data_IF_986800508499
#
_entry.id   IF_986800508499
#
_cell.length_a   1.000
_cell.length_b   1.000
_cell.length_c   1.000
_cell.angle_alpha   90.00
_cell.angle_beta   90.00
_cell.angle_gamma   90.00
#
_symmetry.space_group_name_H-M   'P 1'
#
loop_
_entity.id
_entity.type
_entity.pdbx_description
1 polymer ?
#
# COMPACT_ATOMS: atom_id res chain seq x y z
N UNK A 1 -10.73 1.16 -3.17
CA UNK A 1 -10.72 -0.58 -3.58
C UNK A 1 -10.78 -1.24 -2.32
N UNK A 2 -11.77 -2.54 -2.85
CA UNK A 2 -11.33 -3.60 -1.53
C UNK A 2 -10.37 -4.60 -1.56
N UNK A 3 -10.26 -4.96 -0.84
CA UNK A 3 -9.07 -6.21 -0.49
C UNK A 3 -8.85 -7.45 -1.71
N UNK A 4 -10.25 -7.63 -1.39
CA UNK A 4 -10.24 -8.60 -3.33
C UNK A 4 -10.08 -8.42 -4.37
N UNK A 5 -10.61 -7.17 -4.77
CA UNK A 5 -10.65 -6.51 -5.92
C UNK A 5 -8.42 -5.82 -6.33
N UNK A 6 -8.20 -5.37 -5.26
CA UNK A 6 -6.43 -5.50 -5.53
C UNK A 6 -6.16 -6.62 -5.84
N UNK A 7 -6.36 -7.68 -4.90
CA UNK A 7 -5.60 -8.71 -4.73
C UNK A 7 -5.89 -9.53 -6.49
N UNK A 8 -7.44 -9.36 -6.95
CA UNK A 8 -7.68 -9.79 -8.48
C UNK A 8 -7.25 -8.96 -9.78
N UNK A 9 -6.60 -7.95 -9.72
CA UNK A 9 -5.89 -6.79 -10.46
C UNK A 9 -4.46 -7.27 -10.17
N UNK A 10 -4.16 -7.11 -9.13
CA UNK A 10 -2.64 -8.22 -8.96
C UNK A 10 -2.52 -9.08 -9.46
N UNK A 11 -3.31 -9.92 -9.57
CA UNK A 11 -3.28 -11.59 -9.73
C UNK A 11 -3.32 -11.60 -11.56
N UNK A 12 -3.86 -10.80 -12.29
CA UNK A 12 -4.24 -10.36 -13.65
C UNK A 12 -3.17 -9.11 -14.29
N UNK A 13 -2.27 -9.09 -13.52
CA UNK A 13 -1.05 -8.38 -13.90
C UNK A 13 -1.04 -7.23 -13.78
N UNK A 14 -2.60 -6.59 -13.45
CA UNK A 14 -2.59 -5.08 -13.57
C UNK A 14 -1.84 -4.39 -12.06
N UNK A 15 -1.07 -3.51 -12.69
CA UNK A 15 0.10 -2.42 -11.92
C UNK A 15 -0.36 -1.29 -12.17
N UNK A 16 -0.58 -0.37 -10.81
CA UNK A 16 -1.20 0.78 -11.43
C UNK A 16 0.16 1.78 -10.20
N UNK A 17 0.29 2.99 -11.06
CA UNK A 17 1.44 4.04 -10.65
C UNK A 17 1.47 4.50 -9.37
N UNK A 18 -0.13 4.73 -8.57
CA UNK A 18 0.12 5.45 -7.51
C UNK A 18 -1.00 4.59 -6.24
N UNK A 19 -0.40 4.01 -5.05
CA UNK A 19 -1.15 3.93 -4.57
C UNK A 19 -1.56 3.96 -3.05
N UNK A 20 -2.01 4.19 -2.28
CA UNK A 20 -2.34 3.57 -0.66
C UNK A 20 -2.47 2.65 0.23
N UNK A 21 -1.72 1.89 0.63
CA UNK A 21 -2.16 0.67 1.30
C UNK A 21 -1.63 1.38 2.53
N UNK A 22 -3.50 1.09 3.20
CA UNK A 22 -3.28 1.04 5.00
C UNK A 22 -4.18 0.40 6.16
N UNK A 23 -3.73 0.03 6.87
CA UNK A 23 -4.70 0.02 8.13
C UNK A 23 -4.10 -1.59 8.94
N UNK A 24 -4.47 -1.96 9.55
CA UNK A 24 -4.34 -2.78 10.84
C UNK A 24 -3.86 -4.27 10.38
N UNK A 25 -4.47 -4.51 9.28
CA UNK A 25 -4.73 -5.61 8.88
C UNK A 25 -2.80 -6.20 8.01
N UNK A 26 -2.06 -6.07 8.79
CA UNK A 26 -0.83 -6.12 8.55
C UNK A 26 -0.25 -7.21 7.51
N UNK A 27 -0.64 -8.46 8.09
CA UNK A 27 0.07 -9.61 6.87
C UNK A 27 -0.88 -9.27 5.36
N UNK A 28 -2.29 -8.98 5.34
CA UNK A 28 -2.65 -9.03 4.13
C UNK A 28 -1.80 -7.87 3.32
N UNK A 29 -1.84 -6.58 4.33
CA UNK A 29 -1.26 -5.08 3.18
C UNK A 29 0.17 -5.99 3.18
N UNK A 30 1.49 -6.46 3.81
CA UNK A 30 2.47 -6.92 3.60
C UNK A 30 2.31 -7.93 2.35
N UNK A 31 1.61 -8.81 2.33
CA UNK A 31 1.23 -9.89 1.23
C UNK A 31 0.65 -9.12 -0.40
N UNK A 32 -0.03 -8.25 -0.49
CA UNK A 32 0.29 -7.75 -1.38
C UNK A 32 1.07 -6.13 -1.99
N UNK A 33 1.39 -5.76 -1.02
CA UNK A 33 2.87 -4.98 -1.53
C UNK A 33 3.78 -5.87 -2.15
N UNK A 34 4.00 -7.28 -1.36
CA UNK A 34 5.14 -8.07 -2.18
C UNK A 34 4.27 -8.44 -3.53
N UNK A 35 3.28 -8.61 -3.61
CA UNK A 35 2.42 -8.64 -5.17
C UNK A 35 2.84 -7.67 -6.03
N UNK A 36 2.64 -6.43 -5.64
CA UNK A 36 2.79 -5.59 -6.22
C UNK A 36 4.62 -5.16 -6.81
N UNK A 37 5.63 -5.86 -5.93
CA UNK A 37 6.79 -5.90 -5.75
C UNK A 37 7.39 -6.77 -6.87
N UNK A 38 6.51 -7.82 -6.90
CA UNK A 38 6.95 -9.22 -7.64
C UNK A 38 6.56 -8.48 -9.15
N UNK A 39 5.41 -8.19 -9.18
CA UNK A 39 4.54 -7.34 -10.73
C UNK A 39 5.54 -6.59 -11.10
N UNK A 40 6.40 -5.80 -10.67
CA UNK A 40 7.31 -4.33 -11.00
C UNK A 40 8.35 -5.46 -11.55
N UNK A 41 8.92 -6.53 -11.08
CA UNK A 41 9.85 -7.13 -11.30
C UNK A 41 11.12 -6.96 -11.00
N UNK A 42 12.42 -6.74 -11.70
CA UNK A 42 13.94 -6.52 -10.89
C UNK A 42 14.13 -5.24 -9.99
N UNK A 43 14.26 -5.58 -8.60
CA UNK A 43 14.48 -4.04 -7.95
C UNK A 43 16.02 -3.89 -6.92
N UNK A 44 16.76 -3.06 -7.69
CA UNK A 44 17.91 -2.84 -7.42
C UNK A 44 18.20 -1.51 -6.42
N UNK A 45 18.11 -1.62 -5.20
CA UNK A 45 18.08 -0.79 -4.48
C UNK A 45 18.76 0.56 -4.07
N UNK A 46 18.66 1.91 -5.00
CA UNK A 46 19.50 3.21 -4.75
C UNK A 46 19.20 3.46 -6.11
N UNK A 47 18.71 2.17 -7.45
CA UNK A 47 18.56 2.38 -8.69
C UNK A 47 17.06 2.79 -8.82
N UNK A 48 16.89 1.79 -9.47
CA UNK A 48 14.89 1.47 -9.35
C UNK A 48 14.28 0.95 -8.01
N UNK A 49 14.89 0.71 -7.45
CA UNK A 49 14.06 0.90 -5.97
C UNK A 49 14.47 1.52 -4.79
N UNK A 50 13.22 2.65 -4.56
CA UNK A 50 13.52 3.60 -3.06
C UNK A 50 13.06 3.30 -2.49
N UNK A 51 13.67 3.22 -1.30
CA UNK A 51 12.45 3.45 0.13
C UNK A 51 12.78 4.50 0.95
N UNK A 52 11.44 5.11 1.50
CA UNK A 52 11.03 6.18 2.10
C UNK A 52 10.57 5.80 3.41
N UNK A 53 11.16 6.87 4.04
CA UNK A 53 10.39 6.77 5.95
C UNK A 53 9.92 8.56 6.40
N UNK A 54 9.67 8.49 7.52
CA UNK A 54 9.63 9.88 8.52
C UNK A 54 10.60 10.46 7.92
N UNK A 55 11.89 9.73 8.07
CA UNK A 55 12.87 10.70 7.83
C UNK A 55 13.87 11.12 6.57
N UNK A 56 13.55 10.47 5.20
CA UNK A 56 14.22 11.47 3.89
C UNK A 56 12.43 11.29 3.15
N UNK A 57 11.17 11.29 4.04
CA UNK A 57 10.41 12.15 3.12
C UNK A 57 10.37 13.31 2.27
N UNK A 58 11.06 14.13 3.12
CA UNK A 58 11.58 15.47 2.02
C UNK A 58 11.50 15.26 0.71
N UNK A 59 12.68 14.00 0.44
CA UNK A 59 13.19 13.74 -0.96
C UNK A 59 12.25 13.28 -1.70
N UNK A 60 11.30 13.19 -1.61
CA UNK A 60 9.96 12.38 -2.20
C UNK A 60 9.63 12.61 -3.86
N UNK A 61 9.86 13.74 -3.89
CA UNK A 61 9.18 14.63 -5.03
C UNK A 61 10.66 14.41 -5.88
N UNK A 62 11.83 15.12 -5.65
CA UNK A 62 13.54 14.74 -6.00
C UNK A 62 13.46 12.70 -6.16
N UNK A 63 13.01 12.39 -5.59
CA UNK A 63 13.31 10.87 -6.10
C UNK A 63 12.10 10.65 -7.07
N UNK A 64 10.89 11.27 -7.03
CA UNK A 64 10.65 10.94 -8.20
C UNK A 64 10.53 11.52 -9.67
N UNK A 65 11.16 12.71 -9.39
CA UNK A 65 12.08 13.43 -10.61
C UNK A 65 13.06 12.91 -11.12
N UNK A 66 13.96 11.78 -10.64
CA UNK A 66 15.44 11.54 -10.72
C UNK A 66 15.00 10.10 -12.03
N UNK A 67 15.53 10.00 -12.88
CA UNK A 67 15.11 9.01 -14.14
C UNK A 67 15.86 7.75 -13.03
N UNK A 68 15.06 6.66 -13.59
CA UNK A 68 15.85 5.49 -13.26
C UNK A 68 16.60 4.42 -14.33
N UNK A 69 18.18 4.44 -14.04
CA UNK A 69 19.10 4.26 -14.93
C UNK A 69 19.27 2.92 -15.38
N UNK A 70 18.71 2.78 -16.90
CA UNK A 70 18.80 1.42 -17.61
C UNK A 70 17.53 0.31 -17.19
N UNK A 71 16.55 1.45 -16.40
CA UNK A 71 14.69 1.14 -16.54
C UNK A 71 13.85 1.95 -16.88
N UNK A 72 12.94 1.03 -17.18
CA UNK A 72 11.67 1.99 -17.74
C UNK A 72 10.68 2.66 -16.69
N UNK A 73 10.80 2.37 -15.42
CA UNK A 73 10.20 2.71 -14.18
C UNK A 73 10.86 2.63 -12.84
N UNK A 74 10.75 2.95 -11.90
CA UNK A 74 10.74 3.28 -10.72
C UNK A 74 10.18 2.52 -9.61
N UNK A 75 10.22 1.75 -8.50
CA UNK A 75 9.23 1.54 -7.65
C UNK A 75 10.00 2.17 -6.67
N UNK A 76 8.95 3.16 -5.73
CA UNK A 76 9.13 4.26 -4.19
C UNK A 76 8.22 3.51 -3.17
N UNK A 77 8.76 3.14 -2.20
CA UNK A 77 7.83 2.51 -1.36
C UNK A 77 7.52 3.70 0.00
N UNK A 78 6.59 3.99 0.18
CA UNK A 78 7.19 5.25 1.15
C UNK A 78 6.60 4.86 2.44
N UNK A 79 6.98 4.18 3.38
CA UNK A 79 6.22 3.77 4.78
C UNK A 79 6.66 4.85 5.82
N UNK A 80 4.86 4.94 6.82
CA UNK A 80 4.97 4.98 7.88
C UNK A 80 5.36 6.99 7.65
N UNK A 81 5.38 7.66 6.64
CA UNK A 81 5.74 9.04 6.09
C UNK A 81 5.39 10.49 7.27
N UNK A 82 4.23 9.85 7.81
CA UNK A 82 3.53 10.92 8.58
C UNK A 82 2.77 11.68 7.69
N UNK A 83 2.68 11.67 6.27
CA UNK A 83 1.83 12.43 5.44
C UNK A 83 0.22 12.16 6.04
N UNK A 84 -0.36 11.05 6.02
CA UNK A 84 -1.42 11.06 5.93
C UNK A 84 -2.22 11.06 7.70
N UNK A 85 -0.93 10.97 8.51
CA UNK A 85 -1.89 11.35 10.04
C UNK A 85 -2.54 12.25 10.13
N UNK A 86 -3.48 12.64 10.83
CA UNK A 86 -4.49 13.83 11.29
C UNK A 86 -3.78 14.98 12.15
N UNK A 87 -3.54 16.07 11.60
CA UNK A 87 -2.73 17.00 12.19
C UNK A 87 -2.54 17.67 13.28
N UNK A 88 -2.13 17.10 13.95
CA UNK A 88 -2.73 17.52 14.91
C UNK A 88 -2.56 19.40 15.41
N UNK A 89 -3.64 19.83 15.54
CA UNK A 89 -3.34 21.54 15.43
C UNK A 89 -2.06 22.57 16.18
N UNK A 90 -1.21 21.67 16.85
CA UNK A 90 0.02 22.12 17.50
C UNK A 90 1.51 22.29 16.59
N UNK A 91 1.31 20.78 15.36
CA UNK A 91 2.39 20.40 14.58
C UNK A 91 2.49 20.99 13.16
N UNK A 92 1.87 22.19 12.90
CA UNK A 92 1.43 22.36 11.26
C UNK A 92 2.42 22.88 10.50
N UNK A 93 3.97 22.27 10.75
CA UNK A 93 4.97 23.17 10.07
C UNK A 93 5.72 22.50 8.89
N UNK A 94 6.74 21.66 8.81
CA UNK A 94 7.44 21.37 7.62
C UNK A 94 6.48 20.16 6.59
N UNK A 95 5.99 18.97 7.72
CA UNK A 95 5.03 18.17 6.80
C UNK A 95 4.15 18.46 6.74
N UNK A 96 3.42 19.68 6.86
CA UNK A 96 2.33 20.01 6.32
C UNK A 96 2.24 21.00 5.20
N UNK A 97 3.41 21.51 4.86
CA UNK A 97 3.98 21.74 3.46
C UNK A 97 4.17 21.11 2.54
N UNK A 98 4.89 20.40 2.85
CA UNK A 98 5.61 18.81 2.31
C UNK A 98 4.42 18.31 1.27
N UNK A 99 3.02 17.61 2.45
CA UNK A 99 1.94 17.34 2.14
C UNK A 99 1.42 17.98 1.10
N UNK A 100 0.95 19.16 1.17
CA UNK A 100 0.58 20.39 -0.27
C UNK A 100 1.56 20.63 -1.39
N UNK A 101 2.60 20.43 -1.27
CA UNK A 101 3.45 20.40 -2.16
C UNK A 101 3.55 18.84 -2.87
N UNK A 102 3.31 18.08 -2.61
CA UNK A 102 3.47 16.69 -2.74
C UNK A 102 1.91 16.65 -3.47
N UNK A 103 1.36 16.75 -2.65
CA UNK A 103 -0.40 17.16 -3.30
C UNK A 103 -0.22 17.27 -4.52
N UNK A 104 -0.24 18.86 -4.72
CA UNK A 104 -0.38 19.83 -5.68
C UNK A 104 0.81 18.73 -7.14
N UNK A 105 1.92 18.45 -6.64
CA UNK A 105 2.80 17.59 -7.75
C UNK A 105 2.21 16.31 -8.30
N UNK A 106 1.19 15.64 -7.85
CA UNK A 106 0.94 14.50 -7.73
C UNK A 106 -0.53 14.96 -9.28
N UNK A 107 -1.02 15.80 -8.58
CA UNK A 107 -2.45 16.82 -9.63
C UNK A 107 -1.74 17.35 -10.89
N UNK A 108 -0.47 18.12 -10.64
CA UNK A 108 -0.15 18.42 -12.05
C UNK A 108 0.75 17.38 -12.85
N UNK A 109 1.66 16.49 -12.42
CA UNK A 109 2.47 15.53 -12.76
C UNK A 109 2.39 13.96 -13.12
N UNK A 110 0.70 13.84 -13.15
CA UNK A 110 0.29 11.98 -12.97
C UNK A 110 0.74 11.81 -14.27
N UNK A 111 1.06 11.96 -14.94
CA UNK A 111 1.34 12.09 -16.85
C UNK A 111 2.75 10.97 -16.42
N UNK A 112 3.34 12.27 -16.06
CA UNK A 112 4.74 11.62 -15.98
C UNK A 112 5.31 10.51 -14.71
N UNK A 113 4.46 10.44 -13.33
CA UNK A 113 4.06 9.49 -12.47
C UNK A 113 3.68 8.56 -12.92
N UNK A 114 2.89 8.13 -13.80
CA UNK A 114 2.01 6.82 -14.61
C UNK A 114 3.28 6.31 -15.72
N UNK A 115 3.99 7.17 -16.38
CA UNK A 115 5.18 6.35 -16.94
C UNK A 115 6.55 5.94 -16.40
N UNK A 116 6.91 7.03 -15.46
CA UNK A 116 8.28 6.53 -15.17
C UNK A 116 8.26 6.33 -13.24
N UNK A 117 7.38 6.08 -12.80
CA UNK A 117 7.00 5.86 -11.23
C UNK A 117 5.95 4.61 -11.02
N UNK A 118 6.59 3.92 -9.92
CA UNK A 118 4.85 3.11 -9.43
C UNK A 118 5.22 3.53 -7.64
N UNK A 119 4.70 4.60 -7.28
CA UNK A 119 4.52 4.87 -6.19
C UNK A 119 3.59 4.20 -5.04
N UNK A 120 4.01 3.59 -3.87
CA UNK A 120 3.24 2.97 -3.37
C UNK A 120 3.88 3.61 -1.36
N UNK A 121 2.44 4.03 -1.38
CA UNK A 121 2.54 4.68 0.46
C UNK A 121 2.13 3.42 1.11
N UNK A 122 2.81 3.06 2.35
CA UNK A 122 1.85 2.59 3.67
C UNK A 122 2.01 2.64 4.66
N UNK A 123 0.82 3.10 4.89
CA UNK A 123 0.66 3.92 5.82
C UNK A 123 -0.23 2.77 7.48
N UNK A 124 -0.30 2.65 8.56
CA UNK A 124 -1.31 2.36 9.75
C UNK A 124 -2.44 2.96 9.56
N UNK A 125 -2.65 4.69 9.19
CA UNK A 125 -3.73 5.29 9.56
C UNK A 125 -3.62 6.16 8.40
N UNK A 126 -4.87 6.76 7.91
CA UNK A 126 -5.24 7.66 6.40
C UNK A 126 -6.39 8.70 7.05
N UNK A 127 -5.98 10.18 7.03
CA UNK A 127 -7.11 11.37 7.26
C UNK A 127 -7.72 11.19 5.39
N UNK A 128 -9.10 10.42 5.41
CA UNK A 128 -9.54 10.49 4.31
C UNK A 128 -10.19 12.02 3.62
N UNK A 129 -10.30 12.77 4.76
CA UNK A 129 -10.52 14.14 4.69
C UNK A 129 -9.33 15.19 3.98
N UNK A 130 -8.11 14.44 4.11
CA UNK A 130 -7.05 15.09 3.78
C UNK A 130 -6.74 15.32 2.16
N UNK A 131 -5.92 16.49 1.67
CA UNK A 131 -5.88 16.55 0.50
C UNK A 131 -5.16 15.33 -0.46
N UNK A 132 -4.31 15.21 -0.18
CA UNK A 132 -3.20 14.48 -0.68
C UNK A 132 -4.02 13.10 -0.36
N UNK A 133 -4.84 12.40 0.03
CA UNK A 133 -5.81 11.00 0.25
C UNK A 133 -6.71 11.36 -1.38
N UNK A 134 -7.58 12.72 -1.32
CA UNK A 134 -8.19 13.09 -1.77
C UNK A 134 -6.93 12.74 -3.36
N UNK A 135 -6.01 13.84 -3.79
CA UNK A 135 -5.81 13.77 -5.01
C UNK A 135 -5.02 12.09 -5.26
N UNK A 136 -4.90 10.97 -4.62
CA UNK A 136 -4.59 9.51 -4.28
C UNK A 136 -5.56 9.12 -5.24
N UNK A 137 -6.99 9.50 -4.59
CA UNK A 137 -8.26 8.49 -4.95
C UNK A 137 -8.93 8.96 -5.95
N UNK A 138 -8.11 10.18 -6.52
CA UNK A 138 -8.57 10.55 -8.20
C UNK A 138 -7.75 10.10 -8.79
N UNK A 139 -6.81 9.80 -9.02
CA UNK A 139 -5.73 9.54 -10.00
C UNK A 139 -5.13 7.96 -9.76
N UNK A 140 -4.62 7.49 -8.24
CA UNK A 140 -4.49 5.68 -8.18
C UNK A 140 -5.01 4.93 -7.89
N UNK A 141 -5.07 4.25 -6.62
CA UNK A 141 -5.60 3.19 -6.17
C UNK A 141 -5.59 3.54 -4.40
N UNK A 142 -6.63 3.78 -3.92
CA UNK A 142 -6.41 3.56 -1.87
C UNK A 142 -7.36 1.88 -1.83
N UNK A 143 -6.34 1.26 -1.34
CA UNK A 143 -7.03 0.26 -0.01
C UNK A 143 -6.48 -0.05 1.28
N UNK A 144 -7.76 -0.10 2.17
CA UNK A 144 -7.90 0.17 3.33
C UNK A 144 -7.85 -1.58 3.71
N UNK A 145 -6.65 -1.97 4.85
CA UNK A 145 -6.51 -3.31 5.32
C UNK A 145 -7.13 -3.17 6.91
N UNK A 146 -8.47 -3.45 6.71
CA UNK A 146 -8.83 -3.62 8.09
C UNK A 146 -9.27 -5.00 8.66
N UNK A 147 -9.14 -5.03 10.29
CA UNK A 147 -9.49 -6.62 10.63
C UNK A 147 -10.58 -7.92 9.85
N UNK A 148 -10.30 -8.87 9.38
CA UNK A 148 -11.18 -9.50 8.66
C UNK A 148 -12.16 -10.28 9.61
N UNK A 149 -13.47 -9.97 9.31
CA UNK A 149 -14.57 -11.18 10.24
C UNK A 149 -14.38 -12.07 9.85
N UNK A 150 -15.14 -12.71 10.77
CA UNK A 150 -14.93 -14.46 10.82
C UNK A 150 -15.15 -14.98 9.34
N UNK A 151 -16.23 -14.56 8.66
CA UNK A 151 -16.93 -14.72 7.22
C UNK A 151 -15.62 -15.00 6.58
N UNK A 152 -14.76 -13.82 6.51
CA UNK A 152 -13.73 -13.69 5.63
C UNK A 152 -12.80 -14.28 5.44
N UNK A 153 -12.31 -14.44 6.86
CA UNK A 153 -11.68 -15.47 7.30
C UNK A 153 -11.76 -17.05 7.14
N UNK A 154 -13.12 -17.26 7.09
CA UNK A 154 -13.43 -18.44 6.64
C UNK A 154 -13.22 -18.81 5.52
N UNK A 155 -13.56 -17.77 4.59
CA UNK A 155 -13.28 -18.04 3.11
C UNK A 155 -12.27 -17.93 2.21
N UNK A 156 -11.28 -17.12 3.23
CA UNK A 156 -9.62 -17.13 2.65
C UNK A 156 -8.79 -18.28 2.67
N UNK A 157 -9.20 -18.71 4.16
CA UNK A 157 -8.58 -20.12 4.46
C UNK A 157 -9.17 -21.43 3.93
N UNK A 158 -10.94 -21.26 3.01
CA UNK A 158 -10.83 -22.01 2.38
C UNK A 158 -9.98 -21.89 0.88
N UNK A 159 -10.13 -20.84 0.19
CA UNK A 159 -9.21 -20.69 -0.52
C UNK A 159 -8.04 -20.74 -0.53
N UNK A 160 -7.38 -20.30 0.36
CA UNK A 160 -5.76 -21.14 0.48
C UNK A 160 -6.03 -22.73 0.52
N UNK A 161 -6.42 -23.48 1.44
CA UNK A 161 -6.55 -25.10 1.16
C UNK A 161 -7.19 -25.54 -0.06
N UNK A 162 -8.10 -25.02 -0.96
CA UNK A 162 -8.28 -25.43 -2.38
C UNK A 162 -7.09 -25.40 -3.35
N UNK A 163 -6.00 -23.89 -3.01
CA UNK A 163 -4.95 -24.21 -3.88
C UNK A 163 -4.16 -25.03 -3.22
N UNK A 164 -4.19 -25.83 -2.29
CA UNK A 164 -3.18 -26.60 -2.08
C UNK A 164 -4.07 -27.94 -2.49
N UNK A 165 -5.16 -28.28 -2.84
CA UNK A 165 -6.01 -29.48 -3.47
C UNK A 165 -6.51 -29.79 -1.86
N UNK A 166 -6.67 -29.34 -1.01
CA UNK A 166 -7.10 -29.56 0.29
C UNK A 166 -8.81 -29.50 0.97
N UNK A 167 -9.50 -29.87 1.38
CA UNK A 167 -10.70 -30.16 1.70
C UNK A 167 -10.60 -29.33 3.02
N UNK A 168 -11.12 -28.31 3.66
CA UNK A 168 -11.24 -28.03 5.31
C UNK A 168 -12.45 -27.94 5.17
N UNK A 169 -13.11 -28.62 6.84
CA UNK A 169 -14.58 -27.92 7.03
C UNK A 169 -14.98 -26.90 8.26
N UNK A 170 -15.95 -26.23 8.21
CA UNK A 170 -16.24 -25.25 8.82
C UNK A 170 -15.56 -24.91 10.20
N UNK A 171 -15.67 -26.19 10.90
CA UNK A 171 -15.50 -27.01 12.06
C UNK A 171 -13.82 -26.72 12.64
N UNK A 172 -13.38 -26.97 11.79
CA UNK A 172 -11.83 -26.83 12.26
C UNK A 172 -11.72 -25.62 11.74
N UNK A 173 -12.21 -24.51 10.64
CA UNK A 173 -11.64 -23.36 10.65
C UNK A 173 -12.08 -22.72 12.10
N UNK A 174 -13.20 -22.90 12.80
CA UNK A 174 -13.42 -22.26 13.74
C UNK A 174 -12.28 -22.49 14.94
N UNK A 175 -12.00 -24.09 15.04
CA UNK A 175 -11.14 -23.68 15.97
C UNK A 175 -9.71 -23.45 15.86
N UNK A 176 -9.32 -23.22 14.67
CA UNK A 176 -7.79 -22.57 14.36
C UNK A 176 -8.21 -21.13 14.55
N UNK A 177 -9.01 -21.01 14.20
CA UNK A 177 -9.52 -19.20 14.53
C UNK A 177 -9.00 -19.07 16.36
N UNK A 178 -9.99 -19.98 17.31
CA UNK A 178 -10.27 -20.50 18.56
C UNK A 178 -8.95 -20.15 19.46
N UNK A 179 -7.30 -21.04 18.47
CA UNK A 179 -6.67 -21.45 18.81
C UNK A 179 -5.67 -20.00 18.99
N UNK A 180 -6.09 -18.81 17.79
CA UNK A 180 -5.23 -18.21 17.41
C UNK A 180 -5.53 -17.16 18.78
N UNK A 181 -6.78 -16.80 19.14
CA UNK A 181 -7.11 -16.02 19.90
C UNK A 181 -6.32 -16.00 21.39
N UNK A 182 -5.97 -17.45 21.96
CA UNK A 182 -5.74 -18.14 23.49
C UNK A 182 -4.08 -17.53 22.55
N UNK A 183 -3.40 -17.78 21.73
CA UNK A 183 -2.09 -17.39 21.72
C UNK A 183 -1.68 -16.12 21.50
N UNK A 184 -2.74 -15.35 21.69
CA UNK A 184 -2.68 -13.18 21.52
C UNK A 184 -2.73 -12.94 23.35
N UNK A 185 -2.99 -14.08 24.41
CA UNK A 185 -3.34 -14.21 25.62
C UNK A 185 -1.85 -14.42 26.31
#
# INVERSE_FOLDING_TARGET
MTIENLEKELKDGQLQSLYLLYGEELYLLESNLKRIRNLFGECIKGINYIMIDEQNVSEIISDIETPSFGYEKKLIIARNTGLFKKEAKKKAGDTSKLKDKLTKYIEENIKIINESVVLVFVEEEADNKSSLYTAIEKNGVICKFDFQNANQIEQRIKGICSGYKVNIDSQTIILLNAVELICKI
#
